data_IF_236347631545
#
_entry.id   IF_236347631545
#
_cell.length_a   1.000
_cell.length_b   1.000
_cell.length_c   1.000
_cell.angle_alpha   90.00
_cell.angle_beta   90.00
_cell.angle_gamma   90.00
#
_symmetry.space_group_name_H-M   'P 1'
#
loop_
_entity.id
_entity.type
_entity.pdbx_description
1 polymer ?
#
# COMPACT_ATOMS: atom_id res chain seq x y z
N UNK A 1 -9.92 13.20 6.72
CA UNK A 1 -8.56 13.44 6.28
C UNK A 1 -8.15 11.90 6.13
N UNK A 2 -8.05 11.23 5.17
CA UNK A 2 -7.24 9.96 5.66
C UNK A 2 -6.41 9.71 6.24
N UNK A 3 -6.24 8.55 6.93
CA UNK A 3 -5.21 8.17 8.28
C UNK A 3 -4.89 6.85 7.66
N UNK A 4 -5.36 6.00 6.97
CA UNK A 4 -4.41 4.60 6.16
C UNK A 4 -4.44 4.59 5.37
N UNK A 5 -3.04 3.97 4.42
CA UNK A 5 -2.88 4.17 3.36
C UNK A 5 -2.48 3.00 2.53
N UNK A 6 -3.61 2.09 1.67
CA UNK A 6 -3.71 0.99 1.34
C UNK A 6 -2.19 0.70 0.68
N UNK A 7 -1.89 -0.81 1.25
CA UNK A 7 -0.82 -1.18 -0.37
C UNK A 7 -1.65 -2.22 -1.29
N UNK A 8 -1.21 -2.28 -2.31
CA UNK A 8 -1.87 -3.10 -3.22
C UNK A 8 -2.25 -4.79 -2.93
N UNK A 9 -1.56 -5.58 -1.98
CA UNK A 9 -1.75 -6.52 -1.46
C UNK A 9 -2.72 -6.77 -0.74
N UNK A 10 -3.04 -5.42 0.08
CA UNK A 10 -4.50 -5.66 1.09
C UNK A 10 -5.53 -5.98 0.19
N UNK A 11 -5.45 -5.55 -1.30
CA UNK A 11 -7.16 -5.85 -1.98
C UNK A 11 -6.51 -7.21 -2.61
N UNK A 12 -5.42 -7.42 -3.20
CA UNK A 12 -5.15 -8.63 -3.94
C UNK A 12 -5.40 -9.94 -2.97
N UNK A 13 -4.82 -9.82 -1.82
CA UNK A 13 -5.14 -10.76 -1.01
C UNK A 13 -6.10 -11.13 -0.20
N UNK A 14 -7.49 -10.37 -0.18
CA UNK A 14 -8.24 -9.94 0.23
C UNK A 14 -9.23 -10.98 -0.60
N UNK A 15 -8.78 -10.40 -1.83
CA UNK A 15 -10.22 -11.10 -3.61
C UNK A 15 -9.74 -12.24 -3.25
N UNK A 16 -8.13 -13.03 -3.43
CA UNK A 16 -7.62 -13.77 -4.09
C UNK A 16 -7.60 -15.11 -2.91
N UNK A 17 -7.30 -14.46 -1.20
CA UNK A 17 -6.80 -15.77 -0.26
C UNK A 17 -8.27 -15.53 0.96
N UNK A 18 -8.74 -14.58 1.23
CA UNK A 18 -8.67 -13.95 2.70
C UNK A 18 -10.73 -13.63 2.81
N UNK A 19 -10.51 -12.77 1.86
CA UNK A 19 -12.88 -12.44 2.00
C UNK A 19 -13.04 -12.17 0.40
N UNK A 20 -13.18 -13.44 -0.96
CA UNK A 20 -13.80 -13.33 -1.83
C UNK A 20 -14.93 -13.15 -1.81
N UNK A 21 -15.68 -12.02 -2.93
CA UNK A 21 -16.39 -11.29 -2.45
C UNK A 21 -17.81 -12.35 -2.73
N UNK A 22 -17.71 -13.38 -2.99
CA UNK A 22 -18.88 -14.08 -2.77
C UNK A 22 -18.87 -14.88 -1.18
N UNK A 23 -18.42 -14.68 -0.82
CA UNK A 23 -18.14 -15.66 0.38
C UNK A 23 -18.06 -14.36 1.87
N UNK A 24 -17.16 -13.34 1.51
CA UNK A 24 -17.22 -12.35 2.43
C UNK A 24 -17.61 -10.68 2.01
N UNK A 25 -18.40 -10.85 1.36
CA UNK A 25 -19.08 -9.29 1.11
C UNK A 25 -18.93 -8.60 2.19
N UNK A 26 -19.28 -8.81 3.32
CA UNK A 26 -18.79 -7.61 4.43
C UNK A 26 -17.29 -7.19 4.33
N UNK A 27 -16.82 -7.40 4.15
CA UNK A 27 -15.16 -6.89 4.39
C UNK A 27 -15.02 -5.95 3.37
N UNK A 28 -15.59 -6.01 2.02
CA UNK A 28 -15.55 -5.00 1.13
C UNK A 28 -16.72 -3.74 0.91
N UNK A 29 -17.84 -3.83 1.84
CA UNK A 29 -18.88 -3.10 2.10
C UNK A 29 -18.37 -2.41 2.92
N UNK A 30 -17.42 -3.00 4.07
CA UNK A 30 -16.72 -2.04 5.03
C UNK A 30 -15.72 -1.30 4.39
N UNK A 31 -14.93 -1.75 3.88
CA UNK A 31 -13.47 -1.22 2.46
C UNK A 31 -14.40 0.33 2.21
N UNK A 32 -14.93 -0.02 1.42
CA UNK A 32 -16.18 1.16 0.97
C UNK A 32 -17.09 2.45 1.65
N UNK A 33 -17.53 1.51 3.22
CA UNK A 33 -17.66 2.48 3.93
C UNK A 33 -16.58 3.53 4.16
N UNK A 34 -15.41 2.65 5.33
CA UNK A 34 -14.39 3.56 5.51
C UNK A 34 -13.69 4.77 4.62
N UNK A 35 -13.73 4.34 3.00
CA UNK A 35 -13.42 4.79 2.03
C UNK A 35 -14.10 6.02 1.66
N UNK A 36 -15.30 5.91 1.45
CA UNK A 36 -16.56 7.24 1.46
C UNK A 36 -16.52 8.31 2.63
N UNK A 37 -15.77 7.91 3.76
CA UNK A 37 -15.66 7.86 5.08
C UNK A 37 -14.80 9.07 4.51
N UNK A 38 -13.47 8.51 4.17
CA UNK A 38 -12.75 9.64 4.02
C UNK A 38 -11.23 8.90 4.95
N UNK A 39 -11.30 7.63 5.75
CA UNK A 39 -10.38 7.30 6.71
C UNK A 39 -9.66 6.26 6.16
N UNK A 40 -9.93 5.50 4.69
CA UNK A 40 -8.53 4.86 4.04
C UNK A 40 -8.90 5.31 2.66
N UNK A 41 -7.84 5.31 2.17
CA UNK A 41 -7.19 5.94 0.72
C UNK A 41 -6.21 5.10 0.17
N UNK A 42 -5.44 5.26 -0.81
CA UNK A 42 -4.27 4.55 -1.78
C UNK A 42 -3.76 5.83 -2.27
N UNK A 43 -2.47 5.07 -3.20
CA UNK A 43 -2.12 6.18 -4.33
C UNK A 43 -2.43 5.38 -5.99
N UNK A 44 -2.05 6.55 -6.84
CA UNK A 44 -1.82 6.14 -8.26
C UNK A 44 -1.42 4.64 -8.53
N UNK A 45 -0.37 4.75 -8.13
CA UNK A 45 0.61 3.63 -8.00
C UNK A 45 -0.10 2.29 -8.57
N UNK A 46 -0.69 2.47 -6.67
CA UNK A 46 -1.36 0.90 -5.86
C UNK A 46 -2.14 0.61 -7.29
N UNK A 47 -3.45 1.57 -7.75
CA UNK A 47 -4.30 1.41 -8.91
C UNK A 47 -4.07 1.13 -10.44
N UNK A 48 -2.50 1.43 -10.26
CA UNK A 48 -1.97 1.01 -11.91
C UNK A 48 -1.87 -0.94 -11.74
N UNK A 49 -1.09 -1.00 -10.39
CA UNK A 49 -0.65 -2.50 -9.80
C UNK A 49 -1.81 -3.35 -10.23
N UNK A 50 -3.37 -2.55 -9.84
CA UNK A 50 -4.56 -3.37 -9.45
C UNK A 50 -5.41 -3.81 -10.79
N UNK A 51 -5.34 -2.54 -11.50
CA UNK A 51 -6.33 -2.11 -12.69
C UNK A 51 -5.93 -2.32 -13.69
N UNK A 52 -4.31 -1.63 -13.68
CA UNK A 52 -3.80 -1.65 -15.00
C UNK A 52 -2.91 -3.02 -15.78
N UNK A 53 -3.51 -4.35 -15.69
CA UNK A 53 -3.05 -5.47 -15.73
C UNK A 53 -3.20 -6.09 -17.17
N UNK A 54 -2.71 -7.07 -17.43
CA UNK A 54 -3.12 -7.69 -19.10
C UNK A 54 -4.31 -8.51 -18.98
N UNK A 55 -5.19 -8.73 -17.72
CA UNK A 55 -6.17 -9.57 -17.74
C UNK A 55 -6.58 -8.81 -16.48
N UNK A 56 -7.48 -7.90 -16.56
CA UNK A 56 -8.50 -7.41 -15.60
C UNK A 56 -9.08 -8.09 -15.41
N UNK A 57 -9.73 -8.38 -13.19
CA UNK A 57 -10.40 -9.42 -13.24
C UNK A 57 -11.10 -8.78 -12.28
N UNK A 58 -12.64 -9.34 -11.53
CA UNK A 58 -13.38 -8.88 -10.73
C UNK A 58 -12.91 -7.86 -9.98
N UNK A 59 -11.49 -8.20 -9.46
CA UNK A 59 -11.13 -6.93 -8.45
C UNK A 59 -10.80 -5.85 -8.68
N UNK A 60 -10.66 -5.39 -10.01
CA UNK A 60 -10.10 -4.14 -10.93
C UNK A 60 -11.54 -3.60 -11.52
N UNK A 61 -12.47 -4.48 -11.57
CA UNK A 61 -13.59 -4.21 -12.05
C UNK A 61 -14.11 -3.35 -10.56
N UNK A 62 -14.11 -4.08 -9.65
CA UNK A 62 -14.67 -3.42 -8.57
C UNK A 62 -13.58 -2.43 -8.20
N UNK A 63 -12.69 -1.85 -7.95
CA UNK A 63 -12.27 -0.79 -7.60
C UNK A 63 -12.38 0.43 -8.54
N UNK A 64 -12.75 0.24 -9.59
CA UNK A 64 -12.63 1.30 -10.86
C UNK A 64 -14.39 1.72 -10.66
N UNK A 65 -15.14 0.87 -10.53
CA UNK A 65 -16.88 1.14 -10.07
C UNK A 65 -17.45 1.32 -8.84
N UNK A 66 -16.73 0.86 -8.06
CA UNK A 66 -17.54 1.34 -6.54
C UNK A 66 -16.39 2.08 -5.48
N UNK A 67 -15.12 2.14 -5.70
CA UNK A 67 -14.05 3.34 -4.97
C UNK A 67 -14.85 4.65 -5.23
N UNK A 68 -14.75 5.69 -4.20
CA UNK A 68 -14.71 6.80 -4.67
C UNK A 68 -13.73 7.33 -5.42
N UNK A 69 -13.39 8.25 -6.46
CA UNK A 69 -13.15 9.06 -7.06
C UNK A 69 -11.87 9.24 -6.78
N UNK A 70 -11.53 9.78 -5.23
CA UNK A 70 -10.81 10.59 -4.88
C UNK A 70 -9.94 9.21 -3.93
N UNK A 71 -10.06 7.92 -4.25
CA UNK A 71 -9.63 6.86 -3.30
C UNK A 71 -7.95 6.42 -4.28
N UNK A 72 -7.89 7.23 -5.02
CA UNK A 72 -6.26 7.09 -5.61
C UNK A 72 -5.66 8.03 -5.88
N UNK A 73 -5.25 8.86 -4.85
CA UNK A 73 -4.49 9.86 -4.67
C UNK A 73 -3.21 10.16 -5.59
N UNK A 74 -2.73 11.13 -6.00
CA UNK A 74 -1.90 11.17 -7.03
C UNK A 74 -0.54 11.61 -5.74
N UNK A 75 0.34 10.44 -6.41
CA UNK A 75 1.87 10.41 -4.81
C UNK A 75 2.90 11.55 -6.03
N UNK A 76 2.95 12.02 -7.48
CA UNK A 76 3.84 12.69 -7.85
C UNK A 76 4.57 13.65 -7.25
N UNK A 77 3.38 14.44 -6.33
CA UNK A 77 4.55 15.74 -5.14
C UNK A 77 5.16 15.11 -4.33
N UNK A 78 5.40 13.55 -4.13
CA UNK A 78 6.17 12.86 -2.94
C UNK A 78 8.05 12.69 -3.84
N UNK A 79 7.95 13.65 -4.86
CA UNK A 79 9.58 12.83 -5.04
C UNK A 79 10.56 13.46 -4.53
N UNK A 80 10.23 14.54 -3.73
CA UNK A 80 11.63 14.46 -2.75
C UNK A 80 12.11 14.13 -1.72
N UNK A 81 11.03 13.61 -1.00
CA UNK A 81 10.54 12.14 -0.03
C UNK A 81 11.29 10.90 -0.47
N UNK A 82 10.81 10.51 -2.09
CA UNK A 82 10.95 9.70 -2.79
C UNK A 82 12.49 9.44 -2.95
N UNK A 83 13.05 10.87 -3.48
CA UNK A 83 14.72 10.80 -3.59
C UNK A 83 15.33 10.10 -2.15
N UNK A 84 15.09 11.08 -1.11
CA UNK A 84 15.41 10.70 0.10
C UNK A 84 15.49 9.13 0.34
N UNK A 85 14.46 8.53 -0.16
CA UNK A 85 14.39 6.58 0.21
C UNK A 85 15.52 6.17 -0.86
N UNK A 86 15.47 6.78 -1.91
CA UNK A 86 16.42 6.25 -3.35
C UNK A 86 17.75 6.16 -2.67
N UNK A 87 18.16 7.87 -2.33
CA UNK A 87 19.93 8.05 -1.63
C UNK A 87 19.54 6.63 -0.42
N UNK A 88 18.96 6.69 0.49
CA UNK A 88 19.01 5.62 1.62
C UNK A 88 19.38 4.42 1.19
N UNK A 89 18.63 3.40 -0.03
CA UNK A 89 18.46 2.29 -0.47
C UNK A 89 19.95 2.68 -1.17
N UNK A 90 20.44 3.04 -2.00
CA UNK A 90 21.64 3.21 -2.39
C UNK A 90 22.91 3.10 -1.67
N UNK A 91 22.81 3.86 -0.90
CA UNK A 91 23.43 4.06 0.67
C UNK A 91 24.01 2.91 0.54
N UNK A 92 22.77 1.94 1.40
CA UNK A 92 22.87 0.92 1.77
C UNK A 92 23.94 0.03 1.12
N UNK A 93 24.67 -0.73 2.60
CA UNK A 93 25.87 -1.82 2.10
C UNK A 93 24.88 -3.50 2.38
N UNK A 94 23.38 -3.45 2.63
CA UNK A 94 22.65 -4.30 3.64
C UNK A 94 22.09 -4.85 2.14
N UNK A 95 21.24 -4.60 1.24
CA UNK A 95 20.84 -4.72 -0.02
C UNK A 95 21.30 -5.28 -1.04
N UNK A 96 21.07 -6.24 -1.92
CA UNK A 96 21.92 -6.77 -3.34
C UNK A 96 21.55 -5.51 -4.35
N UNK A 97 22.27 -5.48 -5.34
CA UNK A 97 21.89 -4.71 -6.38
C UNK A 97 20.83 -4.98 -7.01
N UNK A 98 20.57 -5.87 -6.91
CA UNK A 98 18.77 -6.63 -7.88
C UNK A 98 18.01 -5.88 -7.06
N UNK A 99 17.99 -6.21 -5.64
CA UNK A 99 16.61 -5.91 -5.25
C UNK A 99 17.03 -4.45 -4.59
N UNK A 100 18.14 -3.41 -5.04
CA UNK A 100 17.72 -2.20 -5.44
C UNK A 100 17.18 -1.20 -6.66
N UNK A 101 17.52 -2.41 -7.65
CA UNK A 101 17.14 -2.33 -8.66
C UNK A 101 15.60 -2.10 -8.73
N UNK A 102 15.03 -3.55 -8.72
CA UNK A 102 13.58 -3.60 -8.38
C UNK A 102 12.80 -2.53 -8.01
N UNK A 103 13.48 -2.31 -6.47
CA UNK A 103 12.63 -0.90 -5.44
C UNK A 103 12.27 -0.09 -5.86
N UNK A 104 13.28 0.63 -6.90
CA UNK A 104 13.51 1.65 -7.52
C UNK A 104 12.96 1.54 -8.58
N UNK A 105 12.36 0.90 -9.59
CA UNK A 105 11.99 0.62 -10.40
C UNK A 105 10.57 1.76 -10.74
N UNK A 106 10.48 1.79 -11.60
CA UNK A 106 9.58 3.14 -11.82
C UNK A 106 7.79 3.18 -11.13
N UNK A 107 7.87 2.05 -11.88
CA UNK A 107 6.19 1.81 -11.59
C UNK A 107 6.34 0.91 -10.46
N UNK A 108 6.89 0.47 -9.65
CA UNK A 108 6.44 -0.09 -7.96
C UNK A 108 6.16 0.62 -7.54
N UNK A 109 5.03 0.82 -6.93
CA UNK A 109 4.25 1.48 -5.52
C UNK A 109 4.53 1.27 -4.25
N UNK A 110 5.64 0.74 -4.27
CA UNK A 110 5.98 0.35 -2.65
C UNK A 110 6.56 1.46 -1.87
N UNK A 111 7.79 2.51 -2.46
CA UNK A 111 8.45 3.05 -2.34
C UNK A 111 7.59 4.86 -2.53
N UNK A 112 7.02 4.84 -3.25
CA UNK A 112 6.14 5.97 -3.18
C UNK A 112 4.85 6.01 -1.96
N UNK A 113 4.38 4.58 -1.99
CA UNK A 113 3.71 4.63 -0.46
C UNK A 113 4.77 5.07 0.74
N UNK A 114 5.57 4.67 0.63
CA UNK A 114 6.31 4.91 1.60
C UNK A 114 6.49 6.85 1.56
N UNK A 115 6.64 7.26 0.46
CA UNK A 115 7.12 8.53 0.56
C UNK A 115 5.94 9.49 0.69
N UNK A 116 4.74 9.17 0.25
CA UNK A 116 3.10 9.57 0.55
C UNK A 116 3.16 9.51 1.78
N UNK A 117 3.23 8.36 2.86
CA UNK A 117 2.61 8.13 4.24
C UNK A 117 3.73 9.15 4.94
N UNK A 118 5.11 8.79 4.71
CA UNK A 118 6.33 10.24 5.04
C UNK A 118 5.59 11.65 5.59
N UNK A 119 5.13 12.01 3.98
CA UNK A 119 5.13 13.55 3.78
C UNK A 119 4.18 13.63 4.27
N UNK A 120 2.52 13.16 4.57
CA UNK A 120 1.42 13.08 4.90
C UNK A 120 1.18 12.94 6.41
N UNK A 121 2.03 12.05 6.91
CA UNK A 121 1.51 11.56 8.31
C UNK A 121 1.17 10.02 8.05
N UNK A 122 0.84 9.18 7.86
CA UNK A 122 -0.30 8.20 7.45
C UNK A 122 0.50 7.51 7.78
N UNK A 123 -0.62 5.99 8.24
CA UNK A 123 -0.12 4.97 8.41
C UNK A 123 -0.44 4.22 6.97
N UNK A 124 0.77 2.87 6.68
CA UNK A 124 0.63 1.63 5.92
C UNK A 124 -0.18 1.27 6.03
N UNK A 125 -1.20 0.42 5.77
CA UNK A 125 -1.50 -0.70 5.74
C UNK A 125 -1.22 -2.16 4.81
N UNK A 126 -0.25 -3.24 5.37
CA UNK A 126 -0.11 -3.66 4.49
C UNK A 126 0.04 -5.10 5.14
N UNK A 127 -0.10 -6.52 4.41
CA UNK A 127 0.41 -7.75 4.89
C UNK A 127 1.80 -7.88 4.91
N UNK A 128 2.68 -6.96 4.76
CA UNK A 128 4.54 -7.66 4.86
C UNK A 128 4.88 -7.47 6.64
N UNK A 129 5.46 -8.39 6.73
CA UNK A 129 6.15 -8.07 8.33
C UNK A 129 7.50 -8.03 7.83
N UNK A 130 8.32 -7.15 8.98
CA UNK A 130 9.95 -7.16 9.12
C UNK A 130 10.57 -8.22 9.12
N UNK A 131 11.14 -8.32 8.28
CA UNK A 131 12.60 -9.15 8.22
C UNK A 131 13.88 -8.49 7.74
N UNK A 132 15.05 -7.64 9.02
CA UNK A 132 15.77 -7.30 9.18
C UNK A 132 17.16 -8.06 8.01
N UNK A 133 16.92 -9.38 8.22
CA UNK A 133 18.11 -9.85 7.46
C UNK A 133 18.18 -10.34 6.47
N UNK A 134 16.78 -9.58 5.35
CA UNK A 134 16.47 -10.05 4.03
C UNK A 134 17.18 -8.99 3.63
N UNK A 135 18.07 -9.51 2.29
CA UNK A 135 19.50 -8.63 1.55
C UNK A 135 18.70 -8.71 0.40
N UNK A 136 18.08 -9.71 -0.45
CA UNK A 136 17.49 -9.72 -1.83
C UNK A 136 16.37 -9.08 -2.31
N UNK A 137 15.97 -8.74 -1.61
CA UNK A 137 14.58 -7.58 -2.04
C UNK A 137 14.25 -7.10 -0.59
N UNK A 138 13.76 -5.96 -0.94
CA UNK A 138 13.40 -4.65 -0.12
C UNK A 138 12.04 -4.32 -0.25
N UNK A 139 11.28 -4.61 1.01
CA UNK A 139 9.85 -4.29 1.12
C UNK A 139 9.54 -3.05 1.95
N UNK A 140 8.29 -3.45 2.29
CA UNK A 140 7.92 -1.92 3.08
C UNK A 140 7.97 -1.48 4.38
N UNK A 141 8.69 -2.82 5.40
CA UNK A 141 9.00 -2.49 6.48
C UNK A 141 10.13 -1.62 6.85
N UNK A 142 10.68 -2.15 6.19
CA UNK A 142 12.27 -1.98 5.98
C UNK A 142 12.28 -0.60 5.95
N UNK A 143 11.82 0.14 4.97
CA UNK A 143 11.89 1.81 5.02
C UNK A 143 11.19 2.72 5.74
N UNK A 144 10.23 1.81 6.12
CA UNK A 144 9.10 2.44 7.01
C UNK A 144 9.81 2.83 8.07
N UNK A 145 10.37 1.54 9.07
CA UNK A 145 11.06 1.71 10.01
C UNK A 145 12.13 2.92 10.24
N UNK A 146 13.09 3.24 9.09
CA UNK A 146 14.11 3.75 8.94
C UNK A 146 13.78 5.23 8.84
N UNK A 147 12.19 5.41 8.32
CA UNK A 147 11.78 6.87 7.70
C UNK A 147 10.75 6.73 8.93
N UNK A 148 10.21 5.90 9.92
CA UNK A 148 9.87 6.65 10.88
C UNK A 148 8.75 6.67 10.84
N UNK A 149 7.58 5.83 9.53
CA UNK A 149 6.27 5.81 8.99
C UNK A 149 5.54 4.43 9.40
N UNK A 150 4.71 4.82 10.45
CA UNK A 150 3.85 3.65 11.08
C UNK A 150 3.31 2.82 9.55
N UNK A 151 3.22 1.42 9.91
CA UNK A 151 2.72 0.31 8.96
C UNK A 151 1.78 -0.61 10.09
N UNK A 152 1.11 -0.94 9.65
CA UNK A 152 0.20 -2.26 10.08
C UNK A 152 -0.19 -3.33 9.15
N UNK A 153 -1.11 -4.32 9.94
CA UNK A 153 -1.84 -5.13 8.87
C UNK A 153 -3.13 -4.55 8.95
N UNK A 154 -4.18 -5.24 7.80
CA UNK A 154 -5.30 -4.88 8.14
C UNK A 154 -6.11 -5.30 9.42
N UNK A 155 -6.28 -6.24 10.01
CA UNK A 155 -6.49 -6.51 11.40
C UNK A 155 -6.10 -5.45 12.30
N UNK A 156 -5.14 -5.21 12.24
CA UNK A 156 -5.07 -4.13 13.32
C UNK A 156 -5.51 -3.04 13.34
N UNK A 157 -5.71 -2.29 11.76
CA UNK A 157 -6.21 -1.15 11.45
C UNK A 157 -7.81 -1.12 11.88
N UNK A 158 -8.50 -2.52 11.84
CA UNK A 158 -9.79 -2.86 12.34
C UNK A 158 -9.87 -2.60 13.53
N UNK A 159 -9.17 -3.34 14.61
CA UNK A 159 -9.00 -2.99 15.92
C UNK A 159 -9.00 -1.83 16.40
N UNK A 160 -7.52 -0.53 15.45
CA UNK A 160 -7.49 0.62 16.22
C UNK A 160 -8.69 1.35 15.78
N UNK A 161 -9.62 0.93 14.72
CA UNK A 161 -10.67 1.70 14.20
C UNK A 161 -11.77 1.30 15.25
N UNK A 162 -11.81 0.53 15.88
CA UNK A 162 -12.77 -0.34 16.53
C UNK A 162 -14.09 -1.09 15.97
N UNK A 163 -13.87 -1.16 14.17
CA UNK A 163 -14.00 -1.80 13.61
C UNK A 163 -14.41 -3.21 13.39
N UNK A 164 -15.59 -3.86 12.82
CA UNK A 164 -15.73 -5.20 12.07
C UNK A 164 -16.56 -5.49 11.12
N UNK A 165 -16.44 -6.34 10.63
CA UNK A 165 -17.12 -6.90 9.25
C UNK A 165 -17.68 -8.30 9.19
#
# INVERSE_FOLDING_TARGET
MAVYLFDSNVFIQAHRMHYPFDVVPSFWNKILELSNNGIVCSIDKVKKEICETSNPDSLSTWCENELPNDFFVDSSSCINVYGNIAVWVNGSNHFTQAAIDEFLTTDLADPWLIAYAKEHSMTIVTHEVSQPQRKNRIKIPEPCIHFGVKYLSPIEMFRELGESF
#
